data_IF_025340638563
#
_entry.id   IF_025340638563
#
_cell.length_a   1.000
_cell.length_b   1.000
_cell.length_c   1.000
_cell.angle_alpha   90.00
_cell.angle_beta   90.00
_cell.angle_gamma   90.00
#
_symmetry.space_group_name_H-M   'P 1'
#
loop_
_entity.id
_entity.type
_entity.pdbx_description
1 polymer ?
#
# COMPACT_ATOMS: atom_id res chain seq x y z
N UNK A 1 22.69 -8.64 -10.78
CA UNK A 1 21.21 -8.35 -11.48
C UNK A 1 20.65 -9.73 -11.28
N UNK A 2 20.92 -10.82 -11.80
CA UNK A 2 20.22 -12.09 -11.65
C UNK A 2 20.22 -12.64 -9.74
N UNK A 3 21.31 -12.41 -9.10
CA UNK A 3 21.25 -13.21 -7.95
C UNK A 3 20.66 -11.88 -7.12
N UNK A 4 20.00 -10.65 -7.44
CA UNK A 4 19.64 -9.79 -6.88
C UNK A 4 18.29 -9.76 -7.07
N UNK A 5 17.75 -10.35 -7.95
CA UNK A 5 16.65 -10.86 -8.07
C UNK A 5 16.13 -12.24 -7.50
N UNK A 6 16.94 -13.44 -7.70
CA UNK A 6 16.74 -14.46 -6.49
C UNK A 6 16.71 -14.10 -5.14
N UNK A 7 16.98 -13.28 -4.73
CA UNK A 7 17.55 -12.58 -3.64
C UNK A 7 16.10 -11.84 -3.19
N UNK A 8 15.64 -11.10 -4.00
CA UNK A 8 14.18 -10.42 -3.75
C UNK A 8 12.97 -11.20 -3.75
N UNK A 9 12.85 -12.21 -4.76
CA UNK A 9 12.12 -13.09 -4.58
C UNK A 9 12.05 -13.92 -3.34
N UNK A 10 13.29 -14.31 -2.57
CA UNK A 10 13.09 -14.88 -1.80
C UNK A 10 13.14 -14.33 -0.27
N UNK A 11 12.89 -12.98 -0.46
CA UNK A 11 13.00 -12.06 0.70
C UNK A 11 11.02 -11.68 0.69
N UNK A 12 10.75 -11.53 -0.78
CA UNK A 12 9.07 -11.18 -1.36
C UNK A 12 8.64 -12.30 -0.54
N UNK A 13 8.85 -14.29 -0.93
CA UNK A 13 8.06 -15.29 -0.60
C UNK A 13 8.46 -15.05 1.80
N UNK A 14 9.15 -14.93 1.88
CA UNK A 14 9.02 -14.79 3.07
C UNK A 14 8.11 -13.78 4.05
N UNK A 15 8.18 -12.10 3.46
CA UNK A 15 7.26 -11.63 3.79
C UNK A 15 5.69 -11.91 3.65
N UNK A 16 5.54 -12.01 2.48
CA UNK A 16 4.16 -12.52 2.45
C UNK A 16 3.94 -14.00 3.02
N UNK A 17 4.63 -14.83 3.79
CA UNK A 17 4.62 -15.93 4.76
C UNK A 17 3.85 -14.80 6.15
N UNK A 18 5.18 -14.22 6.47
CA UNK A 18 4.70 -13.32 7.76
C UNK A 18 4.01 -12.59 8.17
N UNK A 19 3.09 -11.81 6.72
CA UNK A 19 2.02 -11.11 6.81
C UNK A 19 1.09 -11.57 6.79
N UNK A 20 0.83 -13.34 6.47
CA UNK A 20 -0.05 -14.17 6.48
C UNK A 20 -0.61 -14.28 7.93
N UNK A 21 1.21 -14.94 8.39
CA UNK A 21 0.74 -15.34 10.02
C UNK A 21 0.45 -14.11 11.16
N UNK A 22 0.73 -13.56 10.50
CA UNK A 22 0.39 -12.03 11.53
C UNK A 22 -0.90 -11.77 11.40
N UNK A 23 -1.65 -12.02 10.13
CA UNK A 23 -3.23 -11.65 10.21
C UNK A 23 -4.10 -12.65 11.18
N UNK A 24 -3.18 -13.71 10.76
CA UNK A 24 -4.51 -14.78 11.89
C UNK A 24 -3.65 -15.00 13.31
N UNK A 25 -2.75 -14.11 13.41
CA UNK A 25 -2.56 -13.97 14.70
C UNK A 25 -3.44 -13.05 15.55
N UNK A 26 -3.22 -12.29 14.42
CA UNK A 26 -4.59 -11.22 15.24
C UNK A 26 -5.74 -11.52 15.24
N UNK A 27 -6.65 -12.11 14.19
CA UNK A 27 -7.64 -13.29 14.40
C UNK A 27 -7.66 -13.70 15.36
N UNK A 28 -6.86 -14.14 16.13
CA UNK A 28 -6.79 -15.59 16.98
C UNK A 28 -7.12 -14.43 18.54
N UNK A 29 -6.42 -13.28 18.20
CA UNK A 29 -6.29 -13.10 19.81
C UNK A 29 -8.11 -11.87 19.91
N UNK A 30 -8.17 -11.35 18.33
CA UNK A 30 -9.34 -10.20 18.62
C UNK A 30 -10.85 -11.25 18.59
N UNK A 31 -10.70 -12.25 18.62
CA UNK A 31 -11.99 -13.28 18.06
C UNK A 31 -12.69 -14.23 19.56
N UNK A 32 -11.99 -14.51 20.21
CA UNK A 32 -12.17 -15.33 21.61
C UNK A 32 -12.03 -16.93 20.44
N UNK A 33 -12.38 -17.98 21.66
CA UNK A 33 -12.46 -19.01 21.25
C UNK A 33 -13.20 -19.75 20.27
N UNK A 34 -13.94 -19.04 20.39
CA UNK A 34 -15.51 -18.88 19.32
C UNK A 34 -15.68 -18.46 17.64
N UNK A 35 -15.31 -17.56 17.67
CA UNK A 35 -14.82 -16.56 16.35
C UNK A 35 -14.30 -16.58 15.00
N UNK A 36 -13.39 -17.62 15.52
CA UNK A 36 -11.88 -17.67 14.22
C UNK A 36 -13.00 -18.38 13.02
N UNK A 37 -13.19 -17.55 11.60
CA UNK A 37 -13.97 -18.22 10.76
C UNK A 37 -13.03 -19.04 9.99
N UNK A 38 -11.90 -18.64 10.09
CA UNK A 38 -10.83 -19.64 8.55
C UNK A 38 -10.36 -20.65 9.49
N UNK A 39 -9.69 -21.56 9.18
CA UNK A 39 -8.75 -22.60 9.11
C UNK A 39 -8.06 -21.59 9.01
N UNK A 40 -6.38 -21.86 9.88
CA UNK A 40 -5.02 -21.50 9.32
C UNK A 40 -4.19 -22.20 8.00
N UNK A 41 -4.26 -21.54 7.22
CA UNK A 41 -3.51 -22.31 5.96
C UNK A 41 -2.44 -23.30 6.40
N UNK A 42 -2.23 -23.93 6.29
CA UNK A 42 -0.91 -25.03 5.78
C UNK A 42 0.49 -24.34 4.78
N UNK A 43 1.88 -24.42 5.86
CA UNK A 43 2.76 -24.19 5.41
C UNK A 43 3.19 -24.13 4.10
N UNK A 44 2.29 -25.17 2.73
CA UNK A 44 2.60 -25.60 1.64
C UNK A 44 1.46 -24.86 0.88
N UNK A 45 0.12 -24.40 1.43
CA UNK A 45 -0.41 -23.37 1.08
C UNK A 45 0.03 -22.03 1.01
N UNK A 46 0.64 -21.63 1.93
CA UNK A 46 1.01 -19.96 2.36
C UNK A 46 2.60 -19.58 1.06
N UNK A 47 3.47 -20.88 1.07
CA UNK A 47 4.45 -21.20 -0.11
C UNK A 47 3.62 -21.16 -2.05
N UNK A 48 2.98 -21.91 -2.26
CA UNK A 48 1.88 -21.98 -3.03
C UNK A 48 1.27 -20.28 -3.40
N UNK A 49 0.61 -19.79 -2.31
CA UNK A 49 0.20 -18.35 -2.99
C UNK A 49 1.00 -17.44 -2.99
N UNK A 50 2.49 -17.46 -2.27
CA UNK A 50 3.56 -16.62 -2.26
C UNK A 50 4.24 -16.75 -3.74
N UNK A 51 4.75 -18.03 -4.00
CA UNK A 51 4.82 -18.43 -5.51
C UNK A 51 3.95 -17.78 -6.48
N UNK A 52 2.66 -17.87 -6.53
CA UNK A 52 1.88 -18.09 -7.93
C UNK A 52 1.92 -15.71 -7.75
N UNK A 53 1.89 -15.57 -6.76
CA UNK A 53 2.18 -13.51 -6.66
C UNK A 53 2.81 -13.61 -6.88
N UNK A 54 4.58 -14.22 -6.66
CA UNK A 54 5.53 -13.50 -7.80
C UNK A 54 5.56 -13.81 -8.83
N UNK A 55 4.97 -14.58 -9.27
CA UNK A 55 5.21 -15.22 -10.84
C UNK A 55 3.93 -14.89 -11.38
N UNK A 56 2.83 -13.93 -10.96
CA UNK A 56 1.58 -13.51 -11.85
C UNK A 56 1.85 -12.90 -12.72
N UNK A 57 1.34 -12.63 -13.77
CA UNK A 57 0.87 -12.04 -14.98
C UNK A 57 0.14 -10.83 -14.56
N UNK A 58 -0.42 -10.94 -13.67
CA UNK A 58 -1.07 -9.60 -13.14
C UNK A 58 -0.27 -8.19 -13.04
N UNK A 59 0.54 -7.98 -12.45
CA UNK A 59 1.63 -6.74 -12.01
C UNK A 59 2.43 -7.03 -13.42
N UNK A 60 2.93 -5.67 -13.60
CA UNK A 60 3.31 -4.93 -14.62
C UNK A 60 4.73 -5.54 -14.64
N UNK A 61 5.38 -5.19 -13.66
CA UNK A 61 6.70 -6.04 -13.15
C UNK A 61 7.03 -6.29 -11.54
N UNK A 62 7.82 -6.59 -10.96
CA UNK A 62 8.18 -7.39 -9.77
C UNK A 62 8.18 -6.19 -8.45
N UNK A 63 8.49 -5.04 -9.03
CA UNK A 63 8.02 -3.69 -8.20
C UNK A 63 6.79 -3.96 -7.99
N UNK A 64 6.01 -3.67 -9.04
CA UNK A 64 4.48 -4.01 -8.36
C UNK A 64 3.76 -4.81 -7.88
N UNK A 65 4.16 -6.29 -8.41
CA UNK A 65 3.95 -7.66 -6.70
C UNK A 65 4.35 -6.91 -5.62
N UNK A 66 5.51 -6.78 -5.53
CA UNK A 66 6.22 -6.27 -4.19
C UNK A 66 5.43 -5.45 -3.34
N UNK A 67 4.94 -4.09 -4.28
CA UNK A 67 4.09 -3.09 -3.89
C UNK A 67 2.61 -3.09 -3.25
N UNK A 68 2.27 -3.87 -4.45
CA UNK A 68 0.72 -4.44 -4.03
C UNK A 68 0.66 -5.64 -2.77
N UNK A 69 1.93 -6.19 -2.65
CA UNK A 69 1.79 -7.30 -1.34
C UNK A 69 1.96 -6.31 0.04
N UNK A 70 2.43 -5.37 -0.09
CA UNK A 70 2.61 -4.30 0.64
C UNK A 70 1.69 -3.59 1.26
N UNK A 71 1.26 -2.99 0.02
CA UNK A 71 -0.22 -2.28 0.19
C UNK A 71 -1.64 -3.51 0.88
N UNK A 72 -1.68 -4.47 0.13
CA UNK A 72 -2.53 -5.84 1.03
C UNK A 72 -1.97 -5.37 2.72
N UNK A 73 -0.86 -5.90 3.03
CA UNK A 73 -0.65 -5.63 3.96
C UNK A 73 -1.10 -4.49 5.13
N UNK A 74 -0.91 -3.14 4.36
CA UNK A 74 -0.76 -1.90 5.19
C UNK A 74 -2.29 -1.47 5.18
N UNK A 75 -2.87 -1.57 4.62
CA UNK A 75 -4.27 -1.56 4.11
C UNK A 75 -5.08 -1.17 5.15
N UNK A 76 -5.36 -1.55 6.32
CA UNK A 76 -5.83 -1.08 7.71
C UNK A 76 -5.01 -0.94 8.76
N UNK A 77 -3.92 -0.97 9.05
CA UNK A 77 -3.03 -0.75 9.61
C UNK A 77 -1.85 0.43 9.28
N UNK A 78 -1.50 0.69 8.69
CA UNK A 78 -0.84 1.91 8.25
C UNK A 78 -0.98 2.02 6.70
N UNK A 79 -2.70 2.85 6.62
CA UNK A 79 -2.77 3.85 5.35
C UNK A 79 -1.57 4.52 5.30
N UNK A 80 -0.88 5.16 6.07
CA UNK A 80 -0.80 6.33 5.24
C UNK A 80 1.19 5.75 4.70
N UNK A 81 1.65 4.62 5.29
CA UNK A 81 2.71 4.38 4.31
C UNK A 81 2.11 3.78 3.15
N UNK A 82 1.31 2.89 3.43
CA UNK A 82 0.38 2.48 1.83
C UNK A 82 0.17 3.64 0.83
N UNK A 83 -0.45 4.86 0.98
CA UNK A 83 -0.74 6.05 0.63
C UNK A 83 1.01 7.06 0.06
N UNK A 84 2.05 6.58 0.65
CA UNK A 84 3.57 7.13 0.85
C UNK A 84 4.14 6.56 -0.48
N UNK A 85 3.80 4.83 -0.68
CA UNK A 85 4.20 4.11 -1.43
C UNK A 85 3.84 4.66 -2.82
N UNK A 86 2.20 4.21 -2.88
CA UNK A 86 1.46 4.77 -3.97
C UNK A 86 2.21 6.09 -4.68
N UNK A 87 2.19 7.23 -3.97
CA UNK A 87 2.73 8.61 -4.70
C UNK A 87 4.54 8.21 -4.59
N UNK A 88 5.67 7.56 -4.62
CA UNK A 88 6.61 7.23 -4.77
C UNK A 88 7.14 6.29 -5.89
N UNK A 89 5.85 5.42 -6.00
CA UNK A 89 6.30 4.32 -6.81
C UNK A 89 5.26 4.23 -8.46
N UNK A 90 3.98 4.60 -8.02
CA UNK A 90 3.07 4.91 -8.93
C UNK A 90 2.09 3.30 -8.86
N UNK A 91 2.46 2.44 -8.02
CA UNK A 91 1.84 1.53 -8.22
C UNK A 91 1.09 1.53 -6.64
N UNK A 92 0.53 0.24 -6.26
CA UNK A 92 -0.46 -0.71 -7.45
C UNK A 92 -0.70 -0.08 -8.51
N UNK A 93 -0.64 -0.57 -9.87
CA UNK A 93 -1.08 -0.66 -11.34
C UNK A 93 -2.66 -0.71 -11.14
N UNK A 94 -3.02 -1.97 -10.53
CA UNK A 94 -4.54 -2.34 -10.53
C UNK A 94 -5.64 -1.38 -9.41
N UNK A 95 -5.16 -0.34 -8.72
CA UNK A 95 -5.45 0.16 -7.88
C UNK A 95 -6.68 0.94 -9.22
N UNK A 96 -8.15 0.87 -8.33
CA UNK A 96 -8.99 1.77 -9.32
C UNK A 96 -9.81 2.32 -8.23
N UNK A 97 -9.97 3.36 -8.21
CA UNK A 97 -10.39 4.30 -7.05
C UNK A 97 -12.11 4.97 -7.43
N UNK A 98 -13.27 4.91 -7.16
CA UNK A 98 -14.44 4.83 -6.62
C UNK A 98 -14.27 6.11 -7.23
N UNK A 99 -15.21 7.32 -8.71
CA UNK A 99 -15.59 8.75 -8.11
C UNK A 99 -16.19 8.50 -7.54
N UNK A 100 -15.80 8.89 -5.54
CA UNK A 100 -16.80 9.17 -5.25
C UNK A 100 -17.34 10.86 -4.73
N UNK A 101 -17.01 11.71 -5.58
CA UNK A 101 -17.48 12.87 -5.34
C UNK A 101 -17.19 13.70 -6.06
N UNK A 102 -16.39 13.33 -7.51
CA UNK A 102 -16.05 14.74 -8.84
C UNK A 102 -15.17 15.86 -7.79
N UNK A 103 -14.74 15.51 -7.03
CA UNK A 103 -13.93 16.74 -6.53
C UNK A 103 -12.27 15.75 -6.68
N UNK A 104 -12.10 14.72 -6.34
CA UNK A 104 -10.97 13.98 -6.20
C UNK A 104 -10.91 13.03 -7.24
N UNK A 105 -10.23 12.66 -8.38
CA UNK A 105 -10.20 12.01 -9.21
C UNK A 105 -9.39 10.48 -8.65
N UNK A 106 -8.30 11.05 -8.10
CA UNK A 106 -7.14 10.26 -7.96
C UNK A 106 -6.81 10.13 -6.67
N UNK A 107 -5.90 9.33 -6.15
CA UNK A 107 -4.82 9.08 -4.78
C UNK A 107 -4.61 10.59 -4.72
N UNK A 108 -4.75 11.31 -3.83
CA UNK A 108 -4.25 12.73 -3.50
C UNK A 108 -2.11 12.76 -3.47
N UNK A 109 -2.12 13.52 -4.35
CA UNK A 109 -0.79 13.81 -4.16
C UNK A 109 0.60 14.32 -2.69
N UNK A 110 -0.84 14.94 -2.17
CA UNK A 110 -0.52 15.70 -0.80
C UNK A 110 -1.48 16.15 -0.25
N UNK A 111 -1.30 16.56 1.01
CA UNK A 111 -2.25 17.02 2.09
C UNK A 111 -2.29 19.04 1.50
N UNK A 112 -3.41 19.51 1.49
CA UNK A 112 -3.68 20.91 1.76
C UNK A 112 -3.24 21.43 3.35
N UNK A 113 -2.86 22.40 3.28
CA UNK A 113 -2.64 23.37 4.12
C UNK A 113 -3.55 23.64 5.05
N UNK A 114 -3.48 23.31 6.28
CA UNK A 114 -5.01 23.44 7.34
C UNK A 114 -5.48 24.82 6.80
N UNK A 115 -6.43 25.18 7.84
CA UNK A 115 -7.37 26.31 7.88
C UNK A 115 -6.41 27.70 8.69
N UNK A 116 -5.74 27.33 9.66
CA UNK A 116 -5.36 27.91 10.13
C UNK A 116 -3.76 28.70 9.73
N UNK A 117 -3.19 27.80 8.58
CA UNK A 117 -2.47 28.41 7.73
C UNK A 117 -3.04 29.22 6.83
N UNK A 118 -3.86 29.29 5.74
CA UNK A 118 -4.27 29.79 5.27
C UNK A 118 -5.01 31.25 5.57
N UNK A 119 -5.38 30.92 6.71
CA UNK A 119 -6.38 32.45 7.36
C UNK A 119 -5.66 33.29 8.12
N UNK A 120 -4.55 32.37 8.68
CA UNK A 120 -3.58 33.58 9.29
C UNK A 120 -1.83 33.30 8.92
N UNK A 121 -1.20 32.91 8.48
CA UNK A 121 0.10 33.07 7.77
C UNK A 121 0.22 33.87 7.15
N UNK A 122 0.35 34.83 7.20
CA UNK A 122 1.01 36.02 5.85
C UNK A 122 1.38 35.78 4.40
N UNK A 123 2.57 34.89 4.76
CA UNK A 123 3.25 33.83 3.57
C UNK A 123 2.62 32.78 2.85
N UNK A 124 1.37 32.23 3.08
CA UNK A 124 0.44 31.76 2.69
C UNK A 124 0.21 32.03 1.24
N UNK A 125 0.13 33.13 0.43
CA UNK A 125 -0.20 33.76 -0.47
C UNK A 125 0.82 32.95 -1.82
N UNK A 126 1.93 32.97 -0.79
CA UNK A 126 3.21 32.49 -1.96
C UNK A 126 3.14 31.43 -2.61
N UNK A 127 2.71 30.12 -1.64
CA UNK A 127 2.09 29.18 -1.83
C UNK A 127 0.76 28.46 -2.39
N UNK A 128 -0.05 29.44 -2.06
CA UNK A 128 -1.46 29.14 -2.35
C UNK A 128 -2.31 28.63 -3.83
N UNK A 129 -0.87 28.39 -4.41
CA UNK A 129 -1.34 28.54 -6.37
C UNK A 129 -0.63 26.59 -6.35
N UNK A 130 -0.53 26.40 -5.34
CA UNK A 130 0.71 24.90 -5.23
C UNK A 130 -0.80 24.31 -4.36
N UNK A 131 -1.21 24.67 -3.49
CA UNK A 131 -2.07 24.01 -2.57
C UNK A 131 -2.99 23.50 -3.00
N UNK A 132 -2.74 22.48 -3.65
CA UNK A 132 -3.99 21.19 -4.50
C UNK A 132 -3.76 20.22 -4.11
N UNK A 133 -4.72 19.22 -3.73
CA UNK A 133 -4.42 17.66 -4.11
C UNK A 133 -3.91 17.36 -5.13
N UNK A 134 -3.82 17.81 -6.82
CA UNK A 134 -2.67 16.98 -7.73
C UNK A 134 -1.63 17.80 -7.44
N UNK A 135 -1.01 19.05 -6.44
CA UNK A 135 0.82 18.97 -6.74
C UNK A 135 1.67 17.73 -6.44
N UNK A 136 2.24 17.80 -7.23
CA UNK A 136 3.68 16.94 -7.00
C UNK A 136 4.74 17.50 -5.94
N UNK A 137 4.96 16.28 -4.97
CA UNK A 137 5.90 16.52 -4.03
C UNK A 137 7.74 16.26 -4.85
N UNK A 138 8.28 16.85 -4.99
CA UNK A 138 9.84 16.58 -5.82
C UNK A 138 10.39 15.10 -5.83
N UNK A 139 9.41 14.27 -4.62
CA UNK A 139 9.81 12.64 -4.89
C UNK A 139 9.01 11.62 -5.72
N UNK A 140 7.73 12.46 -5.37
CA UNK A 140 6.60 11.45 -6.15
C UNK A 140 6.31 11.71 -7.48
N UNK A 141 6.20 10.67 -7.90
CA UNK A 141 6.68 10.10 -9.44
C UNK A 141 4.85 10.56 -10.43
#
# INVERSE_FOLDING_TARGET
>A
VAQDMAKAEEEFKTAVSQSIALYYYYDSIGSGENCRRYDVPTDEEIADFANARWNSTAYVDKLDAIITQKWLHFGFLVSREAWSDIRRTGYPSGLVFPEVSGTIPNVPNRWRYPSTEVNYNPYYKDVASTDTYTEKLFWAK
#
